data_IF_154129715862
#
_entry.id   IF_154129715862
#
_cell.length_a   1.000
_cell.length_b   1.000
_cell.length_c   1.000
_cell.angle_alpha   90.00
_cell.angle_beta   90.00
_cell.angle_gamma   90.00
#
_symmetry.space_group_name_H-M   'P 1'
#
loop_
_entity.id
_entity.type
_entity.pdbx_description
1 polymer ?
#
# COMPACT_ATOMS: atom_id res chain seq x y z
N UNK A 1 -3.88 11.25 12.22
CA UNK A 1 -2.36 10.26 12.24
C UNK A 1 -2.51 9.57 11.18
N UNK A 2 -1.45 8.90 10.04
CA UNK A 2 -1.65 8.45 9.12
C UNK A 2 -1.21 7.00 9.70
N UNK A 3 -2.42 5.73 9.66
CA UNK A 3 -2.09 4.67 9.41
C UNK A 3 -1.90 3.73 8.25
N UNK A 4 -1.10 2.71 8.18
CA UNK A 4 -1.24 1.77 6.87
C UNK A 4 -1.71 0.17 7.36
N UNK A 5 -2.68 -0.25 7.10
CA UNK A 5 -3.11 -1.35 7.06
C UNK A 5 -3.06 -2.35 6.17
N UNK A 6 -2.29 -3.36 6.37
CA UNK A 6 -1.45 -4.43 5.77
C UNK A 6 -2.47 -5.84 5.84
N UNK A 7 -3.51 -6.25 4.96
CA UNK A 7 -3.62 -7.70 5.13
C UNK A 7 -2.96 -8.84 4.01
N UNK A 8 -1.96 -9.58 4.66
CA UNK A 8 -0.90 -10.45 3.80
C UNK A 8 -1.82 -11.83 3.52
N UNK A 9 -1.68 -12.12 2.19
CA UNK A 9 -2.13 -13.22 1.79
C UNK A 9 -1.02 -14.30 1.71
N UNK A 10 -0.83 -15.61 1.12
CA UNK A 10 -0.09 -16.78 0.78
C UNK A 10 1.18 -15.75 -0.53
N UNK A 11 0.08 -15.34 -1.43
CA UNK A 11 0.74 -14.63 -2.38
C UNK A 11 0.26 -12.85 -3.02
N UNK A 12 -0.08 -12.60 -1.80
CA UNK A 12 -1.04 -11.13 -2.17
C UNK A 12 -0.69 -10.21 -0.70
N UNK A 13 -0.40 -8.63 -1.28
CA UNK A 13 -0.74 -8.18 0.36
C UNK A 13 -1.60 -7.19 -0.29
N UNK A 14 -2.80 -7.29 0.39
CA UNK A 14 -3.88 -5.87 0.39
C UNK A 14 -3.74 -4.72 1.40
N UNK A 15 -3.63 -3.63 0.88
CA UNK A 15 -3.20 -2.79 1.99
C UNK A 15 -4.42 -1.21 1.59
N UNK A 16 -4.58 -0.63 2.51
CA UNK A 16 -4.90 1.21 2.67
C UNK A 16 -4.42 1.95 3.62
N UNK A 17 -4.69 2.93 3.55
CA UNK A 17 -4.19 3.94 4.27
C UNK A 17 -5.07 4.80 4.48
N UNK A 18 -4.71 5.24 5.77
CA UNK A 18 -5.87 5.85 6.32
C UNK A 18 -5.46 7.04 7.52
N UNK A 19 -5.72 8.31 6.90
CA UNK A 19 -5.82 9.48 8.14
C UNK A 19 -6.96 8.89 9.35
N UNK A 20 -6.45 8.27 10.42
CA UNK A 20 -7.47 8.80 11.38
C UNK A 20 -7.30 9.78 12.10
N UNK A 21 -8.72 10.70 12.42
CA UNK A 21 -8.91 11.95 13.26
C UNK A 21 -9.36 11.27 14.34
N UNK A 22 -10.22 12.41 15.54
CA UNK A 22 -10.46 11.85 16.64
C UNK A 22 -11.73 11.74 16.30
N UNK A 23 -12.50 11.86 15.52
CA UNK A 23 -13.89 11.52 15.30
C UNK A 23 -14.45 11.28 13.80
N UNK A 24 -13.14 10.79 13.10
CA UNK A 24 -13.52 10.38 11.80
C UNK A 24 -12.22 9.62 11.66
N UNK A 25 -12.82 9.20 9.71
CA UNK A 25 -11.04 8.32 8.97
C UNK A 25 -11.68 8.56 7.96
N UNK A 26 -10.19 8.91 6.84
CA UNK A 26 -10.37 8.96 5.96
C UNK A 26 -9.42 8.66 5.02
N UNK A 27 -9.95 7.38 3.83
CA UNK A 27 -9.16 6.56 3.03
C UNK A 27 -8.56 7.76 2.28
N UNK A 28 -6.80 7.26 2.53
CA UNK A 28 -6.16 7.92 1.40
C UNK A 28 -5.86 7.29 0.13
N UNK A 29 -5.61 6.06 0.61
CA UNK A 29 -5.28 5.14 -0.91
C UNK A 29 -5.63 3.47 -0.58
N UNK A 30 -5.28 2.94 -1.46
CA UNK A 30 -5.85 1.45 -1.05
C UNK A 30 -4.84 0.65 -2.53
N UNK A 31 -4.39 -0.29 -2.33
CA UNK A 31 -3.97 -0.76 -3.34
C UNK A 31 -3.91 -2.56 -3.00
N UNK A 32 -3.25 -3.02 -4.33
CA UNK A 32 -2.87 -4.47 -3.99
C UNK A 32 -1.88 -4.83 -4.57
N UNK A 33 -0.70 -6.27 -4.15
CA UNK A 33 0.35 -6.67 -4.53
C UNK A 33 -0.17 -7.83 -4.54
N UNK A 34 -0.11 -8.82 -6.10
CA UNK A 34 -0.58 -9.82 -6.21
C UNK A 34 0.26 -10.47 -6.97
N UNK A 35 0.65 -11.78 -7.02
CA UNK A 35 1.29 -12.55 -7.92
C UNK A 35 2.87 -12.62 -7.25
N UNK A 36 3.15 -12.82 -5.69
CA UNK A 36 3.99 -12.73 -5.28
C UNK A 36 4.33 -13.67 -5.17
N UNK A 37 5.75 -14.17 -5.60
CA UNK A 37 7.17 -15.32 -5.91
C UNK A 37 6.68 -15.92 -7.08
N UNK A 38 5.90 -15.53 -8.14
CA UNK A 38 5.62 -15.96 -9.81
C UNK A 38 6.43 -15.17 -10.45
N UNK A 39 6.88 -15.68 -11.80
CA UNK A 39 7.08 -15.00 -13.00
C UNK A 39 7.21 -13.76 -12.93
N UNK A 40 5.86 -13.28 -13.12
CA UNK A 40 5.23 -11.82 -12.95
C UNK A 40 4.40 -11.40 -11.77
N UNK A 41 4.91 -10.39 -11.05
CA UNK A 41 4.06 -9.95 -10.27
C UNK A 41 3.21 -8.37 -10.28
N UNK A 42 2.10 -8.33 -9.71
CA UNK A 42 1.74 -6.66 -9.66
C UNK A 42 1.39 -5.82 -8.55
N UNK A 43 1.67 -4.99 -8.60
CA UNK A 43 1.19 -3.74 -7.54
C UNK A 43 0.14 -2.52 -8.44
N UNK A 44 -1.03 -2.66 -7.79
CA UNK A 44 -2.36 -1.83 -8.37
C UNK A 44 -2.63 -0.66 -7.24
N UNK A 45 -1.97 0.25 -7.15
CA UNK A 45 -2.14 1.33 -6.07
C UNK A 45 -3.58 2.46 -6.99
N UNK A 46 -4.29 2.53 -5.57
CA UNK A 46 -5.29 3.59 -5.96
C UNK A 46 -5.20 4.45 -5.25
N UNK A 47 -4.44 5.38 -5.22
CA UNK A 47 -4.78 6.82 -4.28
C UNK A 47 -5.94 7.47 -4.28
N UNK A 48 -6.45 8.04 -3.62
CA UNK A 48 -8.39 8.76 -3.67
C UNK A 48 -7.99 10.27 -4.31
N UNK A 49 -8.99 10.46 -5.35
CA UNK A 49 -8.56 11.52 -6.29
C UNK A 49 -7.48 11.69 -7.11
N UNK A 50 -7.22 10.56 -7.49
CA UNK A 50 -5.84 10.45 -8.57
C UNK A 50 -6.04 9.53 -9.35
N UNK A 51 -4.89 9.25 -10.66
CA UNK A 51 -4.60 7.97 -11.30
C UNK A 51 -4.64 6.72 -10.85
N UNK A 52 -5.10 5.50 -10.91
CA UNK A 52 -4.03 4.26 -10.54
C UNK A 52 -3.32 4.50 -10.94
N UNK A 53 -2.05 3.77 -10.53
CA UNK A 53 -0.58 3.33 -10.90
C UNK A 53 -0.48 2.00 -10.67
N UNK A 54 -0.51 1.21 -11.68
CA UNK A 54 0.33 0.10 -11.93
C UNK A 54 1.43 0.09 -12.42
N UNK A 55 2.05 -1.24 -11.30
CA UNK A 55 3.78 -1.79 -11.94
C UNK A 55 3.62 -3.87 -11.71
N UNK A 56 4.26 -3.46 -13.10
CA UNK A 56 4.37 -5.58 -13.30
C UNK A 56 5.72 -5.51 -13.60
N UNK A 57 6.08 -6.65 -12.66
CA UNK A 57 6.96 -6.92 -12.14
C UNK A 57 7.19 -8.13 -11.41
N UNK A 58 8.67 -8.40 -11.70
CA UNK A 58 8.95 -10.03 -10.35
C UNK A 58 8.73 -9.59 -8.89
N UNK A 59 7.93 -10.13 -8.01
CA UNK A 59 8.02 -9.68 -6.97
C UNK A 59 7.98 -11.04 -6.17
N UNK A 60 9.51 -11.33 -5.99
CA UNK A 60 10.13 -12.79 -5.14
C UNK A 60 9.62 -12.53 -4.01
N UNK A 61 9.30 -11.86 -3.10
CA UNK A 61 8.57 -12.27 -2.03
C UNK A 61 7.88 -10.75 -1.16
N UNK A 62 7.24 -11.23 0.09
CA UNK A 62 6.71 -9.92 1.16
C UNK A 62 6.88 -8.68 0.61
N UNK A 63 8.72 -9.13 1.86
CA UNK A 63 9.64 -8.04 1.62
C UNK A 63 10.14 -7.04 0.40
N UNK A 64 9.83 -7.38 -0.65
CA UNK A 64 9.56 -6.66 -1.67
C UNK A 64 8.43 -5.91 -2.13
N UNK A 65 7.10 -6.58 -1.68
CA UNK A 65 6.10 -6.16 -1.87
C UNK A 65 5.81 -4.61 -1.17
N UNK A 66 5.65 -5.23 0.37
CA UNK A 66 6.09 -4.35 1.10
C UNK A 66 6.65 -3.15 0.79
N UNK A 67 7.89 -2.95 0.25
CA UNK A 67 8.92 -2.41 0.31
C UNK A 67 8.41 -1.25 -1.44
N UNK A 68 7.62 -2.01 -2.44
CA UNK A 68 7.44 -1.39 -3.09
C UNK A 68 5.76 -0.57 -2.49
N UNK A 69 5.09 -1.08 -2.03
CA UNK A 69 4.05 -0.52 -1.38
C UNK A 69 4.36 0.80 -0.50
N UNK A 70 5.42 0.84 0.32
CA UNK A 70 6.07 2.28 0.52
C UNK A 70 6.67 3.14 -0.58
N UNK A 71 7.07 2.68 -1.45
CA UNK A 71 7.91 3.14 -2.44
C UNK A 71 6.42 4.20 -3.04
N UNK A 72 5.69 3.35 -3.76
CA UNK A 72 4.37 4.24 -3.83
C UNK A 72 4.07 5.17 -3.10
N UNK A 73 3.37 5.02 -1.72
CA UNK A 73 2.76 6.20 -1.17
C UNK A 73 3.40 6.53 -0.72
N UNK A 74 5.16 7.28 -1.24
CA UNK A 74 5.90 8.57 -1.21
C UNK A 74 6.14 9.15 -2.17
N UNK A 75 5.91 8.47 -3.50
CA UNK A 75 6.11 9.02 -4.82
C UNK A 75 5.61 10.47 -4.94
N UNK A 76 6.09 11.44 -5.77
CA UNK A 76 5.75 12.51 -6.06
C UNK A 76 4.72 12.49 -6.82
N UNK A 77 4.11 11.74 -7.70
CA UNK A 77 3.15 11.98 -9.03
C UNK A 77 1.65 11.16 -8.23
N UNK A 78 1.76 9.69 -7.70
CA UNK A 78 0.96 8.96 -7.14
C UNK A 78 0.96 9.28 -5.96
N UNK A 79 1.79 8.96 -4.81
CA UNK A 79 1.61 8.75 -3.40
C UNK A 79 0.91 10.20 -2.96
N UNK A 80 0.32 9.59 -1.39
CA UNK A 80 -0.29 10.42 -0.59
C UNK A 80 0.22 11.06 0.38
N UNK A 81 1.26 10.70 0.97
CA UNK A 81 2.53 11.17 2.04
C UNK A 81 3.69 11.40 1.36
N UNK A 82 4.48 12.45 2.03
CA UNK A 82 5.71 12.94 1.55
C UNK A 82 6.54 12.04 2.55
N UNK A 83 6.65 11.31 3.47
CA UNK A 83 7.83 10.44 3.52
C UNK A 83 7.02 9.39 5.14
N UNK A 84 7.87 8.27 4.86
CA UNK A 84 7.64 7.27 6.18
C UNK A 84 7.11 8.18 7.51
N UNK A 85 7.98 8.88 8.04
CA UNK A 85 7.36 8.99 8.85
C UNK A 85 6.52 9.33 9.19
N UNK A 86 5.06 10.45 8.22
CA UNK A 86 3.86 10.41 8.34
C UNK A 86 3.44 9.22 8.53
N UNK A 87 3.44 8.04 8.74
CA UNK A 87 2.61 6.61 9.25
C UNK A 87 3.46 6.41 10.23
N UNK A 88 2.01 6.63 11.49
CA UNK A 88 2.34 6.27 12.63
C UNK A 88 2.27 4.96 13.38
N UNK A 89 1.76 4.16 12.64
CA UNK A 89 1.26 2.85 12.69
C UNK A 89 1.07 2.10 11.71
N UNK A 90 1.45 0.63 11.42
CA UNK A 90 1.60 -0.23 10.77
C UNK A 90 0.97 -1.32 11.35
N UNK A 91 -0.59 -1.32 10.89
CA UNK A 91 -1.19 -2.30 11.44
C UNK A 91 -1.87 -3.83 10.42
N UNK A 92 -2.13 -4.72 10.67
CA UNK A 92 -2.34 -5.82 9.94
C UNK A 92 -3.78 -6.40 10.28
N UNK A 93 -4.81 -6.48 9.21
CA UNK A 93 -5.90 -7.28 9.95
C UNK A 93 -5.78 -8.62 9.03
N UNK A 94 -6.69 -9.48 10.10
CA UNK A 94 -7.01 -10.58 9.83
C UNK A 94 -7.93 -10.81 9.33
N UNK A 95 -8.18 -11.99 8.36
CA UNK A 95 -9.22 -12.00 7.41
C UNK A 95 -9.79 -13.45 8.46
#
# INVERSE_FOLDING_TARGET
MVILVLNCGSSSIKYQVIDMEAASSTLLAKGIVERIGLPEGDLIHKPVGKQPFELHRPIPDHTTGIKLVLDALTDPEHGVIRSLDEVKEIGRAHV
#
